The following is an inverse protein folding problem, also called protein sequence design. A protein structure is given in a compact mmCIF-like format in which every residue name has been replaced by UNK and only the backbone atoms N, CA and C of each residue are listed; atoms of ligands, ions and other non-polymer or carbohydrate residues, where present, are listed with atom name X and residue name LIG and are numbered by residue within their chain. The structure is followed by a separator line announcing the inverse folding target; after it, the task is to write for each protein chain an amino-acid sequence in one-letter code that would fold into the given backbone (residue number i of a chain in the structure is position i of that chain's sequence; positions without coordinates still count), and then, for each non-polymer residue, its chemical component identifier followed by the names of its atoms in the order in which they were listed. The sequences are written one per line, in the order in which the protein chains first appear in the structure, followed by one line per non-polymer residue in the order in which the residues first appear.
data_IF_815045933682
#
_entry.id   IF_815045933682
#
_cell.length_a   1.000
_cell.length_b   1.000
_cell.length_c   1.000
_cell.angle_alpha   90.00
_cell.angle_beta   90.00
_cell.angle_gamma   90.00
#
_symmetry.space_group_name_H-M   'P 1'
#
loop_
_entity.id
_entity.type
_entity.pdbx_description
1 polymer ?
#
# COMPACT_ATOMS: atom_id res chain seq x y z
N UNK A 1 -36.61 -52.24 -75.39
CA UNK A 1 -36.84 -51.87 -74.06
C UNK A 1 -35.94 -51.64 -73.13
N UNK A 2 -34.83 -51.11 -73.05
CA UNK A 2 -33.57 -50.93 -72.30
C UNK A 2 -32.85 -49.85 -72.06
N UNK A 3 -33.47 -48.38 -72.46
CA UNK A 3 -33.10 -46.82 -72.18
C UNK A 3 -33.64 -46.50 -71.28
N UNK A 4 -34.67 -46.84 -70.24
CA UNK A 4 -35.39 -45.95 -69.17
C UNK A 4 -34.77 -46.48 -67.63
N UNK A 5 -34.33 -47.40 -67.53
CA UNK A 5 -33.82 -48.04 -66.36
C UNK A 5 -32.25 -47.05 -65.73
N UNK A 6 -31.60 -46.93 -67.38
CA UNK A 6 -29.95 -46.50 -66.96
C UNK A 6 -29.82 -44.83 -67.04
N UNK A 7 -30.85 -44.35 -67.67
CA UNK A 7 -31.45 -42.90 -67.28
C UNK A 7 -31.55 -41.67 -65.70
N UNK A 8 -32.42 -42.92 -65.19
CA UNK A 8 -32.71 -42.72 -63.55
C UNK A 8 -31.93 -43.10 -62.54
N UNK A 9 -30.66 -44.23 -62.96
CA UNK A 9 -29.81 -44.04 -61.72
C UNK A 9 -28.61 -42.80 -62.05
N UNK A 10 -28.38 -42.07 -62.59
CA UNK A 10 -26.98 -41.10 -63.37
C UNK A 10 -27.45 -39.65 -62.41
N UNK A 11 -28.83 -39.81 -62.46
CA UNK A 11 -29.47 -38.28 -62.24
C UNK A 11 -30.12 -38.08 -60.39
N UNK A 12 -29.82 -39.58 -60.00
CA UNK A 12 -30.35 -39.23 -58.49
C UNK A 12 -29.34 -39.33 -57.34
N UNK A 13 -27.94 -39.35 -57.69
CA UNK A 13 -27.06 -39.35 -56.84
C UNK A 13 -26.25 -37.89 -56.41
N UNK A 14 -26.37 -36.76 -56.87
CA UNK A 14 -25.89 -35.63 -57.17
C UNK A 14 -26.51 -34.33 -55.98
N UNK A 15 -28.07 -34.59 -56.32
CA UNK A 15 -28.55 -33.15 -55.60
C UNK A 15 -28.76 -33.58 -54.04
N UNK A 16 -28.48 -34.36 -53.55
CA UNK A 16 -28.66 -34.90 -51.97
C UNK A 16 -27.25 -34.51 -51.14
N UNK A 17 -26.42 -35.04 -52.61
CA UNK A 17 -24.91 -34.48 -51.56
C UNK A 17 -24.78 -33.36 -52.26
N UNK A 18 -24.91 -32.45 -52.41
CA UNK A 18 -25.01 -30.60 -52.93
C UNK A 18 -25.79 -29.95 -51.43
N UNK A 19 -26.96 -30.55 -51.50
CA UNK A 19 -27.56 -30.26 -50.65
C UNK A 19 -26.93 -30.10 -48.79
N UNK A 20 -26.19 -31.35 -48.95
CA UNK A 20 -25.59 -31.47 -46.92
C UNK A 20 -24.48 -30.80 -47.27
N UNK A 21 -23.62 -30.29 -48.61
CA UNK A 21 -22.79 -29.93 -48.25
C UNK A 21 -22.66 -28.61 -48.15
N UNK A 22 -23.89 -27.42 -48.78
CA UNK A 22 -24.61 -26.02 -48.11
C UNK A 22 -24.83 -26.02 -46.48
N UNK A 23 -25.29 -27.45 -45.78
CA UNK A 23 -25.48 -26.95 -44.47
C UNK A 23 -24.42 -27.22 -43.83
N UNK A 24 -22.64 -27.37 -44.07
CA UNK A 24 -21.72 -27.69 -43.18
C UNK A 24 -20.99 -26.09 -43.25
N UNK A 25 -21.39 -25.38 -43.80
CA UNK A 25 -20.07 -24.19 -43.79
C UNK A 25 -20.86 -22.75 -42.93
N UNK A 26 -21.63 -23.28 -41.69
CA UNK A 26 -21.90 -22.16 -40.77
C UNK A 26 -21.23 -22.14 -39.06
N UNK A 27 -20.07 -22.42 -39.08
CA UNK A 27 -19.52 -22.56 -37.75
C UNK A 27 -18.12 -22.05 -37.64
N UNK A 28 -17.65 -21.36 -38.78
CA UNK A 28 -16.15 -20.64 -38.23
C UNK A 28 -15.86 -19.14 -38.10
N UNK A 29 -17.01 -18.37 -37.94
CA UNK A 29 -17.09 -17.04 -37.09
C UNK A 29 -16.82 -17.12 -35.88
N UNK A 30 -17.18 -17.56 -34.83
CA UNK A 30 -17.47 -16.77 -33.32
C UNK A 30 -15.91 -17.25 -33.08
N UNK A 31 -14.93 -18.36 -33.63
CA UNK A 31 -13.73 -18.42 -32.77
C UNK A 31 -12.87 -17.42 -32.48
N UNK A 32 -12.61 -16.76 -34.11
CA UNK A 32 -11.77 -15.78 -33.87
C UNK A 32 -12.57 -14.52 -33.42
N UNK A 33 -13.18 -14.09 -32.94
CA UNK A 33 -13.86 -13.13 -31.87
C UNK A 33 -13.46 -13.43 -30.59
N UNK A 34 -14.16 -14.64 -30.32
CA UNK A 34 -13.65 -14.94 -28.69
C UNK A 34 -12.15 -14.90 -28.72
N UNK A 35 -11.20 -15.04 -29.44
CA UNK A 35 -9.72 -15.40 -29.05
C UNK A 35 -9.29 -13.53 -29.03
N UNK A 36 -10.07 -13.12 -30.16
CA UNK A 36 -9.76 -11.39 -30.11
C UNK A 36 -10.16 -10.53 -28.70
N UNK A 37 -11.50 -11.11 -27.86
CA UNK A 37 -12.09 -10.93 -26.73
C UNK A 37 -10.90 -11.42 -25.53
N UNK A 38 -10.63 -12.67 -25.72
CA UNK A 38 -9.64 -12.77 -24.78
C UNK A 38 -8.09 -12.60 -24.83
N UNK A 39 -7.95 -11.76 -26.20
CA UNK A 39 -6.30 -11.04 -25.95
C UNK A 39 -6.65 -9.40 -25.26
N UNK A 40 -8.07 -8.98 -25.69
CA UNK A 40 -7.84 -7.99 -25.12
C UNK A 40 -8.42 -8.11 -23.53
N UNK A 41 -9.02 -8.42 -22.96
CA UNK A 41 -9.18 -9.32 -21.78
C UNK A 41 -7.85 -8.93 -20.99
N UNK A 42 -6.95 -9.71 -21.42
CA UNK A 42 -5.44 -10.06 -21.01
C UNK A 42 -4.92 -8.45 -20.78
N UNK A 43 -4.75 -7.96 -21.83
CA UNK A 43 -4.13 -7.03 -22.04
C UNK A 43 -4.44 -5.94 -20.71
N UNK A 44 -5.69 -5.60 -20.44
CA UNK A 44 -6.74 -4.73 -19.52
C UNK A 44 -6.11 -5.63 -18.14
N UNK A 45 -6.32 -6.49 -17.78
CA UNK A 45 -5.72 -7.12 -16.80
C UNK A 45 -4.15 -6.61 -16.47
N UNK A 46 -3.12 -6.70 -17.48
CA UNK A 46 -1.86 -6.53 -17.13
C UNK A 46 -1.85 -5.36 -17.10
N UNK A 47 -2.24 -4.09 -17.91
CA UNK A 47 -2.22 -3.29 -17.42
C UNK A 47 -3.16 -2.56 -16.08
N UNK A 48 -3.82 -3.18 -15.72
CA UNK A 48 -4.37 -2.80 -14.52
C UNK A 48 -3.39 -3.80 -13.04
N UNK A 49 -2.73 -4.60 -13.35
CA UNK A 49 -1.94 -5.21 -12.77
C UNK A 49 -0.58 -4.27 -12.67
N UNK A 50 0.22 -3.55 -13.54
CA UNK A 50 0.71 -2.80 -13.52
C UNK A 50 0.86 -1.65 -13.21
N UNK A 51 -0.41 -0.93 -13.00
CA UNK A 51 -0.89 0.35 -12.02
C UNK A 51 -0.88 0.07 -10.71
N UNK A 52 -1.91 -1.19 -10.30
CA UNK A 52 -1.70 -1.46 -9.02
C UNK A 52 -0.18 -1.61 -8.29
N UNK A 53 0.77 -2.27 -9.25
CA UNK A 53 2.30 -2.41 -8.83
C UNK A 53 3.09 -1.33 -8.76
N UNK A 54 2.68 -0.08 -9.16
CA UNK A 54 3.14 1.37 -9.54
C UNK A 54 3.01 2.04 -8.58
N UNK A 55 1.78 2.19 -7.74
CA UNK A 55 1.27 2.91 -6.33
C UNK A 55 2.40 3.22 -5.53
N UNK A 56 3.06 4.38 -5.48
CA UNK A 56 3.47 4.61 -4.04
C UNK A 56 3.12 3.71 -2.68
N UNK A 57 3.29 3.10 -2.33
CA UNK A 57 2.93 2.83 -0.58
C UNK A 57 3.85 3.46 0.16
N UNK A 58 3.50 4.67 0.64
CA UNK A 58 3.18 5.17 1.78
C UNK A 58 4.15 4.87 2.38
N UNK A 59 5.18 5.50 3.82
CA UNK A 59 5.68 4.90 4.84
C UNK A 59 5.05 4.12 5.74
N UNK A 60 5.02 3.09 6.26
CA UNK A 60 3.71 2.41 7.35
C UNK A 60 4.50 2.93 8.70
N UNK A 61 4.10 3.10 9.15
CA UNK A 61 4.11 3.46 10.92
C UNK A 61 3.55 2.63 11.60
N UNK A 62 3.40 2.08 12.79
CA UNK A 62 3.21 1.63 13.73
C UNK A 62 3.36 1.97 15.30
N UNK A 63 2.27 1.88 16.19
CA UNK A 63 2.25 2.31 17.93
C UNK A 63 1.76 1.29 18.32
N UNK A 64 2.32 0.55 19.32
CA UNK A 64 2.01 -0.78 19.91
C UNK A 64 1.60 -1.86 19.12
N UNK A 65 2.18 -1.43 17.65
CA UNK A 65 2.00 -3.14 16.73
C UNK A 65 0.62 -2.56 16.27
N UNK A 66 0.07 -1.03 16.18
CA UNK A 66 -1.51 -0.88 15.61
C UNK A 66 -0.70 0.29 14.97
N UNK A 67 -1.33 0.23 13.30
CA UNK A 67 -1.04 1.13 12.16
C UNK A 67 -1.63 2.00 12.48
N UNK A 68 -0.73 3.49 12.95
CA UNK A 68 -1.20 4.74 12.50
C UNK A 68 -1.87 4.97 11.29
N UNK A 69 -3.04 5.91 11.64
CA UNK A 69 -3.82 5.90 10.50
C UNK A 69 -4.34 7.89 10.92
N UNK A 70 -5.09 7.76 10.29
CA UNK A 70 -6.24 9.62 10.09
C UNK A 70 -6.67 9.52 11.46
N UNK A 71 -7.61 8.10 11.87
CA UNK A 71 -7.70 7.85 13.50
C UNK A 71 -6.66 7.92 14.51
N UNK A 72 -7.46 9.09 15.43
CA UNK A 72 -6.45 8.69 16.76
C UNK A 72 -6.35 7.88 17.15
N UNK A 73 -4.91 7.46 17.75
CA UNK A 73 -4.81 7.06 18.24
C UNK A 73 -3.90 6.58 20.15
N UNK A 74 -4.41 6.38 21.14
CA UNK A 74 -4.07 6.91 22.35
C UNK A 74 -2.67 6.23 22.65
N UNK A 75 -1.85 7.21 22.51
CA UNK A 75 -0.53 6.54 23.47
C UNK A 75 -0.24 5.92 24.66
N UNK A 76 -0.22 4.66 24.52
CA UNK A 76 -0.76 3.49 25.30
C UNK A 76 0.06 3.73 26.86
N UNK A 77 1.30 4.69 26.85
CA UNK A 77 1.53 5.24 28.11
C UNK A 77 2.81 6.27 28.06
N UNK A 78 2.80 7.48 28.07
CA UNK A 78 3.43 8.28 27.80
C UNK A 78 4.79 7.95 29.26
N UNK A 79 6.09 7.16 28.96
CA UNK A 79 7.03 6.64 29.83
C UNK A 79 7.31 8.24 31.03
N UNK A 80 6.53 8.23 31.78
CA UNK A 80 6.41 9.66 32.62
C UNK A 80 7.95 9.05 33.50
N UNK A 81 9.35 9.25 32.84
CA UNK A 81 9.88 9.33 34.12
C UNK A 81 9.71 10.06 35.17
N UNK A 82 9.04 10.43 36.13
CA UNK A 82 9.09 11.29 37.37
C UNK A 82 10.24 11.42 38.27
N UNK A 83 11.14 12.14 37.42
CA UNK A 83 11.83 12.66 38.39
C UNK A 83 11.30 13.34 39.59
N UNK A 84 12.32 13.14 40.80
CA UNK A 84 11.86 13.30 42.51
C UNK A 84 11.90 14.79 42.51
N UNK A 85 11.37 15.52 41.89
CA UNK A 85 11.82 17.25 41.90
C UNK A 85 10.09 17.58 41.92
N UNK A 86 9.51 18.46 42.67
CA UNK A 86 8.50 18.90 42.14
C UNK A 86 8.24 20.36 41.20
N UNK A 87 9.57 20.03 40.20
CA UNK A 87 9.50 20.93 38.69
C UNK A 87 9.77 20.06 38.19
N UNK A 88 9.51 18.71 37.93
CA UNK A 88 9.85 17.44 36.60
C UNK A 88 8.92 18.13 36.00
N UNK A 89 9.21 19.08 34.39
CA UNK A 89 8.51 18.89 33.64
C UNK A 89 8.12 17.49 32.95
N UNK A 90 7.06 16.43 32.58
CA UNK A 90 6.27 15.60 32.34
C UNK A 90 6.74 15.44 30.89
N UNK A 91 8.04 15.10 30.22
CA UNK A 91 8.05 14.45 28.74
C UNK A 91 7.37 13.94 28.33
N UNK A 92 6.99 13.74 27.12
CA UNK A 92 6.07 12.45 26.22
C UNK A 92 6.96 11.99 25.20
N UNK A 93 7.22 10.88 25.85
CA UNK A 93 7.90 10.08 24.21
C UNK A 93 7.10 8.76 23.71
N UNK A 94 7.19 8.64 22.29
CA UNK A 94 6.78 7.95 21.68
C UNK A 94 7.40 7.33 21.09
N UNK A 95 7.25 5.21 20.81
CA UNK A 95 7.94 4.52 20.35
C UNK A 95 7.28 4.02 18.81
N UNK A 96 7.71 4.48 17.96
CA UNK A 96 7.14 4.14 16.55
C UNK A 96 7.76 3.39 15.61
N UNK A 97 7.38 1.69 15.28
CA UNK A 97 7.74 1.09 14.29
C UNK A 97 7.61 1.84 13.14
N UNK A 98 8.89 1.71 12.30
CA UNK A 98 8.38 2.53 10.80
C UNK A 98 8.94 1.49 9.54
N UNK A 99 8.60 1.36 9.01
CA UNK A 99 8.66 0.92 7.68
C UNK A 99 8.76 2.22 6.47
N UNK A 100 10.15 1.53 6.10
CA UNK A 100 10.06 2.94 4.91
C UNK A 100 10.31 2.06 3.61
N UNK A 101 10.10 2.95 2.68
CA UNK A 101 9.85 2.09 1.39
C UNK A 101 10.78 1.73 0.50
N UNK A 102 12.01 1.45 1.06
CA UNK A 102 13.77 1.51 0.46
C UNK A 102 14.60 2.60 -0.27
N UNK A 103 13.38 3.64 -0.28
CA UNK A 103 14.22 4.88 -0.64
C UNK A 103 14.69 5.99 0.08
N UNK A 104 15.62 6.61 -0.60
CA UNK A 104 15.91 7.77 0.77
C UNK A 104 14.65 8.72 1.13
N UNK A 105 14.66 8.54 2.54
CA UNK A 105 13.62 9.18 3.74
C UNK A 105 13.98 10.16 4.61
N UNK A 106 13.42 11.61 4.19
CA UNK A 106 13.64 13.02 5.53
C UNK A 106 12.97 12.68 6.43
N UNK A 107 13.34 12.59 7.91
CA UNK A 107 12.53 12.36 9.18
C UNK A 107 12.71 13.92 10.03
N UNK A 108 11.78 14.34 10.01
CA UNK A 108 11.65 15.69 10.61
C UNK A 108 10.81 15.36 11.79
N UNK A 109 11.41 16.69 13.10
CA UNK A 109 10.03 16.94 13.94
C UNK A 109 10.11 18.44 14.02
N UNK A 110 8.89 19.10 14.00
CA UNK A 110 8.94 20.48 14.61
C UNK A 110 9.76 21.10 15.89
N UNK A 111 9.53 19.99 16.94
CA UNK A 111 9.23 20.10 18.02
C UNK A 111 10.04 18.64 18.84
N UNK A 112 10.73 18.76 19.90
CA UNK A 112 11.71 17.52 20.62
C UNK A 112 12.49 16.93 19.85
N UNK A 113 12.99 15.67 20.02
CA UNK A 113 14.05 14.97 19.51
C UNK A 113 13.31 13.33 19.50
N UNK A 114 14.40 13.28 18.09
CA UNK A 114 14.18 11.29 17.62
C UNK A 114 15.10 11.05 17.99
N UNK A 115 15.02 9.60 17.78
CA UNK A 115 16.11 8.50 18.23
C UNK A 115 15.86 7.54 17.09
N UNK A 116 16.64 7.20 15.84
CA UNK A 116 16.25 5.95 15.10
C UNK A 116 17.21 5.05 15.36
N UNK A 117 16.30 3.73 15.67
CA UNK A 117 17.31 2.41 15.98
C UNK A 117 16.59 1.37 15.17
N UNK A 118 17.83 0.48 15.13
CA UNK A 118 16.99 -1.04 14.47
C UNK A 118 15.55 -1.62 15.38
N UNK A 119 14.59 -2.14 14.89
CA UNK A 119 13.48 -2.74 15.37
C UNK A 119 13.64 -3.38 16.49
N UNK A 120 15.23 -3.99 17.26
CA UNK A 120 15.18 -4.32 18.47
C UNK A 120 15.95 -3.42 19.53
N UNK A 121 16.18 -2.12 18.86
CA UNK A 121 17.03 -1.27 19.89
C UNK A 121 18.18 -1.30 19.88
N UNK A 122 19.19 -2.34 19.46
CA UNK A 122 20.73 -3.12 19.21
C UNK A 122 21.58 -1.90 18.73
N UNK A 123 20.86 -0.94 17.94
CA UNK A 123 21.68 -0.02 16.75
C UNK A 123 21.24 1.09 16.92
N UNK A 124 21.73 2.34 17.39
CA UNK A 124 21.26 3.44 17.05
C UNK A 124 22.48 4.22 16.01
N UNK A 125 21.28 4.38 14.80
CA UNK A 125 21.44 4.80 13.68
C UNK A 125 21.71 6.75 13.83
N UNK A 126 20.41 7.22 14.09
CA UNK A 126 20.55 8.40 14.16
C UNK A 126 20.08 9.20 16.07
N UNK A 127 20.22 10.52 16.41
CA UNK A 127 19.67 11.24 17.94
C UNK A 127 19.72 13.01 17.10
N UNK A 128 18.74 13.57 16.78
CA UNK A 128 18.15 14.61 16.97
C UNK A 128 16.75 15.18 15.91
N UNK A 129 16.74 16.07 15.19
CA UNK A 129 15.50 17.02 14.54
C UNK A 129 15.37 16.28 13.24
N UNK A 130 16.68 16.12 12.75
CA UNK A 130 16.16 15.79 11.01
C UNK A 130 17.64 15.29 10.59
N UNK A 131 16.95 14.26 9.41
CA UNK A 131 17.66 12.79 9.48
C UNK A 131 17.10 12.43 7.68
N UNK A 132 18.12 12.71 6.66
CA UNK A 132 17.72 12.05 6.08
C UNK A 132 17.95 10.29 5.97
N UNK A 133 17.70 9.46 5.39
CA UNK A 133 18.34 7.90 5.48
C UNK A 133 18.60 7.70 4.22
N UNK A 134 19.73 6.84 4.24
CA UNK A 134 19.97 6.40 2.99
C UNK A 134 19.48 5.01 2.92
N UNK A 135 19.42 4.48 1.71
CA UNK A 135 19.32 3.00 0.94
C UNK A 135 19.15 1.71 1.57
N UNK A 136 20.14 2.02 2.77
CA UNK A 136 20.73 0.35 3.50
C UNK A 136 19.69 0.52 4.64
N UNK A 137 19.33 1.77 5.38
CA UNK A 137 19.23 1.83 7.04
C UNK A 137 17.39 1.89 6.27
N UNK A 138 16.64 2.39 5.12
CA UNK A 138 15.56 2.71 4.74
C UNK A 138 15.11 0.98 4.05
N UNK A 139 15.87 -0.23 3.92
CA UNK A 139 15.42 -1.52 4.25
C UNK A 139 15.64 -2.32 5.40
N UNK A 140 15.67 -1.58 6.57
CA UNK A 140 15.54 -2.41 7.71
C UNK A 140 14.59 -2.11 8.30
N UNK A 141 14.02 -2.79 9.29
CA UNK A 141 13.03 -2.76 10.14
C UNK A 141 13.51 -1.71 11.05
N UNK A 142 12.86 -0.44 11.56
CA UNK A 142 13.48 0.43 12.34
C UNK A 142 12.81 0.94 13.62
N UNK A 143 13.02 1.84 14.75
CA UNK A 143 12.27 2.09 15.81
C UNK A 143 12.27 3.24 15.92
N UNK A 144 11.57 3.91 15.83
CA UNK A 144 11.97 5.48 15.68
C UNK A 144 10.94 6.32 17.26
N UNK A 145 12.00 6.31 18.15
CA UNK A 145 11.54 7.16 19.68
C UNK A 145 11.82 8.40 19.19
N UNK A 146 10.10 8.90 19.79
CA UNK A 146 10.21 10.49 19.43
C UNK A 146 9.72 11.28 20.78
N UNK A 147 11.08 12.22 21.17
CA UNK A 147 10.66 12.92 22.96
C UNK A 147 10.25 14.32 22.40
N UNK A 148 9.05 14.60 23.06
CA UNK A 148 8.86 16.09 22.88
C UNK A 148 8.62 16.27 24.75
N UNK A 149 9.75 17.46 25.39
CA UNK A 149 10.04 17.93 26.18
C UNK A 149 8.76 18.86 26.79
N UNK A 150 8.60 18.72 28.11
CA UNK A 150 7.17 19.49 28.65
C UNK A 150 6.64 20.27 27.73
N UNK A 151 5.48 19.32 26.99
CA UNK A 151 4.85 19.52 25.81
C UNK A 151 3.36 20.24 26.68
N UNK A 152 2.72 21.31 25.55
CA UNK A 152 1.12 22.23 26.22
C UNK A 152 0.36 21.18 25.66
N UNK A 153 -0.41 21.07 26.15
CA UNK A 153 -1.56 20.42 25.96
C UNK A 153 -2.23 20.87 24.76
N UNK A 154 -2.48 22.98 25.06
CA UNK A 154 -2.66 23.41 23.73
C UNK A 154 -1.93 23.19 22.32
N UNK A 155 -1.10 22.32 21.88
CA UNK A 155 -0.25 22.60 21.00
C UNK A 155 -0.24 21.24 20.70
N UNK A 156 -0.07 21.22 18.98
CA UNK A 156 -0.17 20.04 17.71
C UNK A 156 1.24 20.10 18.21
N UNK A 157 2.01 19.28 18.02
CA UNK A 157 3.58 18.17 17.73
C UNK A 157 3.29 17.61 16.50
N UNK A 158 4.47 18.15 15.55
CA UNK A 158 4.48 17.48 14.04
C UNK A 158 6.16 16.67 14.00
N UNK A 159 5.70 15.19 13.43
CA UNK A 159 6.64 14.36 13.00
C UNK A 159 6.35 13.90 11.93
N UNK A 160 7.57 14.64 10.70
CA UNK A 160 7.19 14.38 9.06
C UNK A 160 7.81 13.01 8.57
N UNK A 161 7.81 12.31 7.81
CA UNK A 161 8.35 11.21 6.96
C UNK A 161 8.22 11.90 5.56
N UNK A 162 9.46 12.06 5.09
CA UNK A 162 9.35 12.88 3.73
C UNK A 162 9.96 12.12 2.85
N UNK A 163 9.13 11.08 1.89
CA UNK A 163 9.73 10.23 0.90
C UNK A 163 9.28 10.15 -0.71
N UNK A 164 9.06 9.32 -0.89
CA UNK A 164 7.84 9.21 -2.27
C UNK A 164 6.77 9.89 -2.22
N UNK A 165 6.10 9.60 -1.14
CA UNK A 165 5.15 10.04 -0.36
C UNK A 165 5.13 11.05 0.78
N UNK A 166 4.83 11.85 1.72
CA UNK A 166 5.11 12.69 2.75
C UNK A 166 4.13 12.22 3.67
N UNK A 167 4.47 11.66 4.37
CA UNK A 167 3.25 11.44 5.70
C UNK A 167 3.45 12.46 6.78
N UNK A 168 2.86 13.13 7.24
CA UNK A 168 2.60 13.98 8.66
C UNK A 168 2.21 13.28 10.16
N UNK A 169 2.83 12.92 10.56
CA UNK A 169 2.23 12.61 11.82
C UNK A 169 1.91 13.52 12.91
N UNK A 170 0.92 13.83 13.22
CA UNK A 170 0.54 14.87 15.02
C UNK A 170 0.20 13.82 15.87
N UNK A 171 0.96 14.71 16.63
CA UNK A 171 0.71 14.38 18.06
C UNK A 171 0.20 15.56 19.09
N UNK A 172 -1.55 15.16 19.62
CA UNK A 172 -1.93 15.69 19.94
C UNK A 172 -2.38 15.02 21.41
N UNK A 173 -2.96 16.00 22.88
CA UNK A 173 -3.60 16.17 23.57
C UNK A 173 -5.01 16.04 22.97
N UNK A 174 -5.42 14.83 23.60
CA UNK A 174 -7.20 14.93 23.52
C UNK A 174 -7.36 14.87 24.88
N UNK A 175 -8.29 15.91 24.70
CA UNK A 175 -8.85 16.33 26.86
C UNK A 175 -9.79 15.14 26.95
N UNK A 176 -10.81 14.70 25.85
CA UNK A 176 -11.76 13.43 25.82
C UNK A 176 -11.36 12.11 27.18
N UNK A 177 -10.17 12.05 26.38
CA UNK A 177 -9.44 10.65 26.75
C UNK A 177 -8.09 11.10 27.72
N UNK A 178 -8.21 12.41 28.16
CA UNK A 178 -7.25 12.99 29.16
C UNK A 178 -5.77 12.70 28.94
N UNK A 179 -5.40 12.05 27.55
CA UNK A 179 -4.43 11.46 27.11
C UNK A 179 -3.54 11.96 25.70
N UNK A 180 -2.59 11.38 25.50
CA UNK A 180 -1.67 12.25 23.99
C UNK A 180 -2.40 11.10 23.07
N UNK A 181 -2.89 11.21 21.84
CA UNK A 181 -2.96 10.92 21.21
C UNK A 181 -2.45 11.19 19.76
N UNK A 182 -1.96 10.00 18.75
CA UNK A 182 -1.24 10.41 17.32
C UNK A 182 -1.97 10.01 16.43
N UNK A 183 -1.95 10.41 15.15
CA UNK A 183 -2.89 10.67 13.77
C UNK A 183 -2.02 11.05 12.93
N UNK A 184 -2.38 10.89 11.94
CA UNK A 184 -1.50 10.80 10.09
C UNK A 184 -2.60 12.01 9.76
N UNK A 185 -1.86 13.28 9.19
CA UNK A 185 -2.92 14.22 8.31
C UNK A 185 -2.71 13.90 7.51
N UNK A 186 -4.50 13.65 6.70
CA UNK A 186 -4.31 13.36 5.15
C UNK A 186 -4.31 14.92 4.16
#
# INVERSE_FOLDING_TARGET
MVNEVMARAITGIDDDLITDAYKSSKKKGNIRFLYTAVSVAACFILIITAVFLTFPKSPAVYLDSEKVTSTPLAVSSPLSVASVTPRATQNVTITLDVSLNKTETRISCTEGTFTLCGKNQDTLFYKGTDFTTDKDISKKDLSLCWTVESPEKSEVYTLTLDGKETQVLNLKFDENLNNWTIFIEK
#
